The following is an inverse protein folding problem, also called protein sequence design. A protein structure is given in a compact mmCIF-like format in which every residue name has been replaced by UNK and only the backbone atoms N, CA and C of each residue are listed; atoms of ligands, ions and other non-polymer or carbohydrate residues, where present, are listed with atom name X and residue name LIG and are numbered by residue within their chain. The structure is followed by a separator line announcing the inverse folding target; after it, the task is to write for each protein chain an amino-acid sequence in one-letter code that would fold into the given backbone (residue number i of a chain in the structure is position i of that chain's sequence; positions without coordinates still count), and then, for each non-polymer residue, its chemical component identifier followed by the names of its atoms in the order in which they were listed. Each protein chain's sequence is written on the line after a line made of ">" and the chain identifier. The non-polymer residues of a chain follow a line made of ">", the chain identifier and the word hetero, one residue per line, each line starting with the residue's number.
data_IF_056557663267
#
_entry.id   IF_056557663267
#
_cell.length_a   1.000
_cell.length_b   1.000
_cell.length_c   1.000
_cell.angle_alpha   90.00
_cell.angle_beta   90.00
_cell.angle_gamma   90.00
#
_symmetry.space_group_name_H-M   'P 1'
#
loop_
_entity.id
_entity.type
_entity.pdbx_description
1 polymer ?
#
# COMPACT_ATOMS: atom_id res chain seq x y z
N UNK A 1 -71.69 -17.55 -54.90
CA UNK A 1 -70.88 -17.85 -54.12
C UNK A 1 -69.43 -18.27 -53.78
N UNK A 2 -69.38 -18.12 -52.23
CA UNK A 2 -68.18 -18.26 -51.78
C UNK A 2 -66.25 -18.06 -52.43
N UNK A 3 -66.06 -16.67 -52.02
CA UNK A 3 -65.04 -16.27 -51.43
C UNK A 3 -64.38 -17.25 -51.34
N UNK A 4 -62.86 -17.10 -52.14
CA UNK A 4 -61.47 -17.63 -52.09
C UNK A 4 -60.29 -17.59 -51.21
N UNK A 5 -60.29 -18.02 -49.78
CA UNK A 5 -59.67 -17.22 -48.87
C UNK A 5 -57.59 -17.33 -49.64
N UNK A 6 -57.20 -16.04 -49.90
CA UNK A 6 -55.84 -15.77 -49.46
C UNK A 6 -55.10 -15.75 -48.16
N UNK A 7 -54.19 -16.66 -47.60
CA UNK A 7 -53.75 -16.66 -46.05
C UNK A 7 -52.27 -16.14 -46.80
N UNK A 8 -52.07 -14.82 -45.98
CA UNK A 8 -50.69 -14.56 -46.08
C UNK A 8 -50.15 -15.12 -45.18
N UNK A 9 -49.11 -16.01 -45.37
CA UNK A 9 -47.94 -16.86 -44.96
C UNK A 9 -47.01 -15.80 -44.37
N UNK A 10 -47.82 -16.16 -42.90
CA UNK A 10 -46.45 -14.90 -41.97
C UNK A 10 -45.33 -16.29 -41.81
N UNK A 11 -44.06 -15.63 -42.50
CA UNK A 11 -42.87 -16.00 -42.48
C UNK A 11 -42.71 -15.77 -41.06
N UNK A 12 -42.87 -16.77 -40.18
CA UNK A 12 -42.25 -16.89 -38.66
C UNK A 12 -41.05 -17.03 -38.83
N UNK A 13 -39.74 -15.94 -38.86
CA UNK A 13 -38.46 -16.10 -38.43
C UNK A 13 -38.52 -17.16 -37.05
N UNK A 14 -38.13 -18.21 -36.92
CA UNK A 14 -37.62 -19.12 -36.01
C UNK A 14 -36.68 -18.85 -35.91
N UNK A 15 -36.67 -17.48 -34.73
CA UNK A 15 -35.13 -16.63 -33.79
C UNK A 15 -34.93 -18.29 -32.99
N UNK A 16 -33.79 -18.95 -33.69
CA UNK A 16 -33.23 -19.90 -32.50
C UNK A 16 -32.38 -18.86 -31.91
N UNK A 17 -33.26 -19.15 -30.52
CA UNK A 17 -32.46 -18.44 -28.97
C UNK A 17 -31.30 -19.78 -29.24
N UNK A 18 -30.04 -19.05 -29.56
CA UNK A 18 -28.89 -19.97 -29.59
C UNK A 18 -28.40 -19.55 -27.35
N UNK A 19 -29.31 -20.54 -26.84
CA UNK A 19 -28.49 -20.41 -25.48
C UNK A 19 -27.19 -20.71 -25.46
N UNK A 20 -26.40 -19.54 -25.58
CA UNK A 20 -24.88 -19.90 -25.36
C UNK A 20 -24.49 -20.84 -24.35
N UNK A 21 -24.20 -22.11 -24.36
CA UNK A 21 -23.58 -22.79 -23.58
C UNK A 21 -22.42 -22.00 -23.08
N UNK A 22 -22.39 -21.43 -22.18
CA UNK A 22 -20.87 -21.23 -21.28
C UNK A 22 -19.89 -22.17 -21.29
N UNK A 23 -19.06 -22.18 -22.05
CA UNK A 23 -17.95 -22.53 -21.63
C UNK A 23 -17.43 -21.87 -20.65
N UNK A 24 -16.45 -23.24 -19.76
CA UNK A 24 -15.90 -23.34 -18.87
C UNK A 24 -14.04 -22.69 -19.43
N UNK A 25 -13.43 -21.92 -18.67
CA UNK A 25 -12.46 -21.30 -19.26
C UNK A 25 -11.14 -22.21 -19.77
N UNK A 26 -11.20 -23.49 -18.63
CA UNK A 26 -10.21 -24.43 -19.31
C UNK A 26 -10.93 -25.32 -20.16
N UNK A 27 -11.48 -25.17 -20.94
CA UNK A 27 -12.21 -25.66 -22.39
C UNK A 27 -11.94 -24.96 -23.25
N UNK A 28 -10.97 -23.68 -23.47
CA UNK A 28 -10.49 -23.10 -24.38
C UNK A 28 -9.07 -23.57 -24.50
N UNK A 29 -8.49 -24.17 -25.75
CA UNK A 29 -7.34 -24.45 -25.87
C UNK A 29 -6.33 -23.77 -25.61
N UNK A 30 -5.30 -24.02 -24.33
CA UNK A 30 -4.55 -22.72 -24.13
C UNK A 30 -4.73 -21.32 -23.71
N UNK A 31 -5.04 -20.92 -22.57
CA UNK A 31 -5.52 -20.04 -22.19
C UNK A 31 -4.80 -19.74 -20.72
N UNK A 32 -4.91 -18.39 -20.52
CA UNK A 32 -4.54 -18.13 -18.95
C UNK A 32 -5.06 -17.15 -18.62
N UNK A 33 -5.11 -16.59 -17.42
CA UNK A 33 -6.25 -15.36 -16.72
C UNK A 33 -4.92 -14.61 -15.66
N UNK A 34 -5.58 -13.28 -15.88
CA UNK A 34 -4.68 -12.10 -15.15
C UNK A 34 -5.30 -11.62 -14.25
N UNK A 35 -4.56 -11.83 -13.25
CA UNK A 35 -5.16 -11.41 -11.55
C UNK A 35 -4.37 -9.65 -11.64
N UNK A 36 -5.59 -9.19 -11.84
CA UNK A 36 -4.85 -7.20 -11.39
C UNK A 36 -5.78 -6.24 -10.36
N UNK A 37 -5.12 -5.45 -10.16
CA UNK A 37 -6.13 -4.53 -9.47
C UNK A 37 -5.85 -4.52 -8.45
N UNK A 38 -6.84 -4.06 -6.96
CA UNK A 38 -7.03 -4.80 -6.12
C UNK A 38 -6.57 -6.30 -5.25
N UNK A 39 -6.84 -7.02 -6.41
CA UNK A 39 -6.69 -8.24 -6.21
C UNK A 39 -5.30 -8.81 -6.62
N UNK A 40 -4.74 -8.44 -7.67
CA UNK A 40 -3.08 -8.22 -7.92
C UNK A 40 -2.13 -7.77 -6.73
N UNK A 41 -2.82 -6.53 -5.65
CA UNK A 41 -2.25 -6.07 -4.71
C UNK A 41 -2.07 -6.95 -3.39
N UNK A 42 -3.60 -7.49 -3.40
CA UNK A 42 -3.62 -8.36 -2.38
C UNK A 42 -2.63 -10.10 -2.44
N UNK A 43 -2.72 -10.24 -3.63
CA UNK A 43 -1.86 -11.86 -4.02
C UNK A 43 -0.53 -11.25 -3.90
N UNK A 44 -0.25 -9.83 -4.67
CA UNK A 44 1.50 -9.88 -4.33
C UNK A 44 1.93 -9.41 -3.07
N UNK A 45 1.00 -9.19 -1.87
CA UNK A 45 1.17 -8.60 -0.53
C UNK A 45 1.30 -10.23 0.23
N UNK A 46 0.61 -10.90 -0.13
CA UNK A 46 0.91 -12.57 0.43
C UNK A 46 1.87 -13.37 0.09
N UNK A 47 2.29 -13.24 -1.08
CA UNK A 47 3.09 -14.17 -2.13
C UNK A 47 4.55 -14.25 -1.85
N UNK A 48 5.45 -14.84 -1.57
CA UNK A 48 6.90 -14.45 -1.72
C UNK A 48 7.07 -13.82 -3.10
N UNK A 49 8.44 -13.26 -3.19
CA UNK A 49 8.84 -12.25 -4.34
C UNK A 49 8.33 -13.42 -5.77
N UNK A 50 7.46 -12.97 -6.41
CA UNK A 50 6.73 -14.33 -7.81
C UNK A 50 8.50 -13.85 -8.90
N UNK A 51 9.24 -12.65 -8.92
CA UNK A 51 10.23 -12.35 -9.86
C UNK A 51 11.29 -13.79 -9.59
N UNK A 52 11.31 -13.83 -8.60
CA UNK A 52 12.82 -14.96 -8.58
C UNK A 52 13.14 -16.05 -9.44
N UNK A 53 14.83 -15.78 -10.19
CA UNK A 53 15.39 -16.35 -11.08
C UNK A 53 15.57 -14.83 -12.26
N UNK A 54 17.29 -15.58 -13.27
CA UNK A 54 17.39 -14.84 -14.11
C UNK A 54 16.64 -15.06 -15.58
N UNK A 55 15.47 -15.11 -15.16
CA UNK A 55 14.63 -15.40 -16.08
C UNK A 55 14.09 -14.10 -17.14
N UNK A 56 14.48 -13.56 -18.25
CA UNK A 56 14.31 -12.74 -18.92
C UNK A 56 12.18 -12.43 -18.59
N UNK A 57 11.45 -11.19 -18.36
CA UNK A 57 10.50 -11.08 -18.16
C UNK A 57 9.32 -11.43 -19.28
N UNK A 58 8.77 -12.34 -18.98
CA UNK A 58 7.94 -13.36 -20.19
C UNK A 58 7.45 -12.16 -20.83
N UNK A 59 7.15 -11.99 -22.15
CA UNK A 59 6.07 -11.00 -22.94
C UNK A 59 5.14 -11.75 -23.19
N UNK A 60 4.05 -11.89 -22.40
CA UNK A 60 2.92 -12.15 -22.51
C UNK A 60 2.06 -11.06 -22.49
N UNK A 61 1.20 -11.40 -24.33
CA UNK A 61 0.14 -10.98 -24.52
C UNK A 61 -1.13 -10.65 -23.61
N UNK A 62 -1.69 -9.57 -23.48
CA UNK A 62 -3.18 -9.79 -23.08
C UNK A 62 -3.97 -10.33 -23.84
N UNK A 63 -4.05 -10.46 -25.48
CA UNK A 63 -4.44 -11.35 -26.12
C UNK A 63 -5.76 -12.64 -26.05
N UNK A 64 -4.63 -13.86 -25.25
CA UNK A 64 -5.10 -14.78 -24.65
C UNK A 64 -6.02 -14.82 -23.33
N UNK A 65 -5.82 -13.80 -22.74
CA UNK A 65 -6.26 -13.63 -20.99
C UNK A 65 -7.55 -14.11 -21.17
N UNK A 66 -8.29 -14.78 -19.84
CA UNK A 66 -9.44 -15.19 -20.04
C UNK A 66 -10.15 -14.62 -18.81
N UNK A 67 -11.62 -14.55 -18.42
CA UNK A 67 -11.79 -14.35 -17.41
C UNK A 67 -12.71 -15.73 -16.49
N UNK A 68 -11.90 -15.69 -15.09
CA UNK A 68 -12.58 -17.34 -14.82
C UNK A 68 -14.05 -17.10 -14.33
N UNK A 69 -14.32 -18.53 -13.82
CA UNK A 69 -15.75 -19.03 -13.96
C UNK A 69 -16.19 -18.61 -11.75
N UNK A 70 -17.11 -17.92 -11.73
CA UNK A 70 -17.62 -17.36 -10.30
C UNK A 70 -17.20 -18.56 -9.40
N UNK A 71 -16.53 -19.98 -9.33
CA UNK A 71 -15.85 -21.17 -8.64
C UNK A 71 -14.82 -20.72 -8.65
N UNK A 72 -14.54 -20.94 -9.98
CA UNK A 72 -12.84 -21.18 -10.23
C UNK A 72 -11.87 -20.22 -9.42
N UNK A 73 -12.09 -18.63 -9.58
CA UNK A 73 -12.42 -17.77 -8.83
C UNK A 73 -12.31 -17.59 -7.27
N UNK A 74 -13.29 -18.35 -6.44
CA UNK A 74 -13.43 -18.21 -5.18
C UNK A 74 -12.33 -19.63 -4.92
N UNK A 75 -12.24 -20.47 -5.49
CA UNK A 75 -11.04 -21.34 -5.51
C UNK A 75 -9.56 -21.03 -5.56
N UNK A 76 -9.78 -19.82 -6.49
CA UNK A 76 -8.38 -19.10 -6.27
C UNK A 76 -8.17 -18.22 -5.09
N UNK A 77 -9.46 -17.34 -4.93
CA UNK A 77 -9.44 -16.77 -3.43
C UNK A 77 -8.97 -17.76 -2.35
N UNK A 78 -9.51 -18.72 -1.91
CA UNK A 78 -9.69 -19.79 -0.71
C UNK A 78 -8.59 -20.40 -0.46
N UNK A 79 -7.72 -20.31 -1.50
CA UNK A 79 -6.11 -21.12 -1.91
C UNK A 79 -4.97 -20.53 -1.25
N UNK A 80 -5.18 -18.67 -1.79
CA UNK A 80 -4.03 -17.87 -1.42
C UNK A 80 -4.33 -17.48 0.10
N UNK A 81 -5.86 -17.57 0.58
CA UNK A 81 -6.50 -16.70 1.42
C UNK A 81 -6.29 -15.48 1.48
N UNK A 82 -7.04 -15.01 0.66
CA UNK A 82 -6.62 -13.25 0.47
C UNK A 82 -6.72 -12.85 0.86
N UNK A 83 -8.08 -12.57 1.60
CA UNK A 83 -8.73 -11.62 2.39
C UNK A 83 -9.68 -11.10 1.59
N UNK A 84 -9.32 -10.67 0.59
CA UNK A 84 -10.95 -10.69 -0.33
C UNK A 84 -12.11 -11.17 -1.07
N UNK A 85 -12.92 -10.85 -1.46
CA UNK A 85 -14.55 -11.34 -1.81
C UNK A 85 -14.32 -11.49 -3.23
N UNK A 86 -13.71 -11.07 -4.10
CA UNK A 86 -13.86 -10.32 -5.62
C UNK A 86 -12.42 -10.93 -6.41
N UNK A 87 -12.51 -11.28 -6.90
CA UNK A 87 -10.93 -11.43 -8.12
C UNK A 87 -10.88 -10.88 -8.67
N UNK A 88 -10.24 -9.36 -9.28
CA UNK A 88 -10.09 -8.52 -10.56
C UNK A 88 -9.02 -9.21 -11.87
N UNK A 89 -10.34 -9.17 -12.80
CA UNK A 89 -9.06 -10.30 -13.53
C UNK A 89 -8.78 -8.83 -14.82
N UNK A 90 -7.89 -9.20 -15.59
CA UNK A 90 -7.72 -8.19 -17.13
C UNK A 90 -8.44 -9.18 -18.01
N UNK A 91 -8.87 -8.15 -18.70
CA UNK A 91 -9.40 -8.83 -20.28
C UNK A 91 -9.55 -8.24 -21.42
N UNK A 92 -9.29 -8.74 -22.68
CA UNK A 92 -8.78 -8.00 -24.15
C UNK A 92 -9.79 -7.49 -24.92
N UNK A 93 -11.16 -8.30 -24.27
CA UNK A 93 -12.74 -7.76 -25.12
C UNK A 93 -13.81 -7.60 -24.19
N UNK A 94 -14.72 -6.94 -24.51
CA UNK A 94 -15.95 -6.61 -23.76
C UNK A 94 -16.62 -7.43 -24.15
N UNK A 95 -16.90 -8.72 -24.82
CA UNK A 95 -17.69 -9.49 -24.73
C UNK A 95 -16.77 -10.77 -23.09
N UNK A 96 -15.51 -10.46 -22.98
CA UNK A 96 -15.18 -11.17 -22.15
C UNK A 96 -15.58 -10.97 -20.59
N UNK A 97 -16.48 -9.55 -20.65
CA UNK A 97 -16.62 -8.86 -19.25
C UNK A 97 -17.50 -9.37 -18.57
N UNK A 98 -17.06 -9.74 -17.30
CA UNK A 98 -18.08 -10.50 -16.20
C UNK A 98 -18.04 -9.98 -15.37
N UNK A 99 -18.90 -9.64 -14.25
CA UNK A 99 -19.65 -9.39 -13.12
C UNK A 99 -20.12 -10.27 -12.25
N UNK A 100 -19.83 -10.54 -11.18
CA UNK A 100 -20.48 -11.88 -10.40
C UNK A 100 -19.79 -11.67 -9.14
N UNK A 101 -20.08 -12.70 -7.78
CA UNK A 101 -19.94 -12.28 -6.80
C UNK A 101 -18.30 -12.25 -6.49
N UNK A 102 -17.64 -13.43 -6.97
CA UNK A 102 -15.73 -14.06 -6.43
C UNK A 102 -15.10 -13.24 -7.78
N UNK A 103 -15.94 -12.79 -9.17
CA UNK A 103 -15.22 -12.14 -10.70
C UNK A 103 -16.08 -10.69 -10.75
N UNK A 104 -14.85 -9.86 -10.40
CA UNK A 104 -15.11 -8.23 -11.34
C UNK A 104 -13.65 -8.32 -12.31
N UNK A 105 -14.02 -7.93 -13.81
CA UNK A 105 -13.28 -7.85 -14.77
C UNK A 105 -13.07 -6.93 -15.41
N UNK A 106 -11.58 -6.29 -15.98
CA UNK A 106 -11.11 -5.31 -16.54
C UNK A 106 -10.61 -4.85 -17.78
N UNK A 107 -11.18 -4.14 -18.40
CA UNK A 107 -11.06 -4.02 -19.97
C UNK A 107 -9.74 -3.21 -19.91
N UNK A 108 -8.72 -4.05 -20.40
CA UNK A 108 -7.54 -3.21 -20.83
C UNK A 108 -7.20 -3.47 -22.61
N UNK A 109 -7.08 -2.64 -23.42
CA UNK A 109 -7.37 -3.02 -24.75
C UNK A 109 -6.17 -2.21 -25.16
N UNK A 110 -5.15 -1.83 -24.13
CA UNK A 110 -3.91 -0.78 -24.51
C UNK A 110 -2.60 -2.28 -24.65
N UNK A 111 -1.37 -1.82 -25.09
CA UNK A 111 -0.49 -2.52 -25.55
C UNK A 111 0.40 -2.38 -24.08
N UNK A 112 0.81 -2.70 -23.30
CA UNK A 112 1.32 -2.86 -22.00
C UNK A 112 2.69 -2.78 -22.36
N UNK A 113 3.78 -2.60 -21.82
CA UNK A 113 5.22 -2.91 -21.68
C UNK A 113 5.60 -4.40 -21.09
N UNK A 114 6.38 -4.87 -21.48
CA UNK A 114 7.48 -5.98 -21.30
C UNK A 114 7.14 -6.25 -19.69
N UNK A 115 7.65 -7.25 -19.11
CA UNK A 115 6.92 -7.08 -17.51
C UNK A 115 5.91 -6.87 -16.80
N UNK A 116 5.08 -6.40 -17.59
CA UNK A 116 3.56 -5.89 -16.89
C UNK A 116 3.11 -7.18 -16.46
N UNK A 117 3.11 -8.21 -16.73
CA UNK A 117 2.98 -9.38 -15.91
C UNK A 117 3.48 -10.17 -15.74
N UNK A 118 3.51 -10.95 -14.85
CA UNK A 118 4.51 -12.19 -14.19
C UNK A 118 3.90 -13.03 -13.65
N UNK A 119 4.48 -14.55 -14.14
CA UNK A 119 3.98 -15.79 -14.38
C UNK A 119 4.12 -16.28 -13.19
N UNK A 120 3.25 -17.16 -12.49
CA UNK A 120 2.52 -17.99 -11.25
C UNK A 120 3.02 -19.03 -11.55
N UNK A 121 2.99 -20.01 -12.84
CA UNK A 121 2.81 -20.72 -13.30
C UNK A 121 1.53 -21.56 -13.46
N UNK A 122 1.81 -23.03 -13.37
CA UNK A 122 0.40 -23.65 -13.93
C UNK A 122 -0.26 -23.76 -12.35
N UNK A 123 -2.41 -23.54 -13.28
CA UNK A 123 -3.46 -23.31 -11.89
C UNK A 123 -4.10 -24.86 -11.95
N UNK A 124 -4.82 -24.83 -13.19
CA UNK A 124 -6.06 -25.75 -13.10
C UNK A 124 -5.89 -26.47 -14.33
N UNK A 125 -5.93 -27.40 -14.92
CA UNK A 125 -6.39 -28.11 -16.32
C UNK A 125 -5.45 -27.79 -17.18
N UNK A 126 -5.79 -26.84 -18.35
CA UNK A 126 -4.50 -26.35 -19.32
C UNK A 126 -4.56 -24.99 -18.81
N UNK A 127 -4.92 -24.16 -17.86
CA UNK A 127 -4.80 -22.78 -17.91
C UNK A 127 -3.50 -22.58 -17.01
N UNK A 128 -3.19 -21.19 -17.28
CA UNK A 128 -1.73 -20.88 -16.89
C UNK A 128 -2.31 -19.43 -15.51
N UNK A 129 -1.35 -18.79 -14.27
CA UNK A 129 -1.89 -18.07 -13.74
C UNK A 129 -0.85 -16.93 -13.72
N UNK A 130 -1.52 -15.71 -14.27
CA UNK A 130 -0.68 -14.54 -14.72
C UNK A 130 -1.43 -13.08 -13.34
N UNK A 131 0.06 -12.76 -12.65
CA UNK A 131 -0.64 -10.99 -12.08
C UNK A 131 0.15 -10.13 -12.62
N UNK A 132 -0.73 -8.81 -12.55
CA UNK A 132 0.22 -7.54 -12.86
C UNK A 132 1.06 -7.63 -12.30
N UNK A 133 2.16 -6.75 -12.52
CA UNK A 133 3.26 -6.42 -12.18
C UNK A 133 3.18 -5.16 -10.87
N UNK A 134 4.00 -5.77 -9.42
CA UNK A 134 3.32 -4.41 -8.62
C UNK A 134 3.29 -2.44 -8.90
N UNK A 135 3.95 -2.23 -9.98
CA UNK A 135 4.03 -1.34 -10.68
C UNK A 135 2.94 -1.31 -11.39
N UNK A 136 2.31 -2.16 -12.31
CA UNK A 136 1.16 -1.66 -12.84
C UNK A 136 -0.21 -1.93 -12.24
N UNK A 137 -0.35 -3.05 -11.02
CA UNK A 137 -1.70 -2.70 -10.03
C UNK A 137 -1.26 -1.32 -9.21
N UNK A 138 -0.43 -0.98 -8.95
CA UNK A 138 -0.15 0.64 -8.32
C UNK A 138 -0.93 1.46 -9.02
N UNK A 139 -0.44 1.59 -10.82
CA UNK A 139 -0.99 2.31 -10.92
C UNK A 139 -2.85 2.13 -11.45
N UNK A 140 -3.17 1.18 -11.57
CA UNK A 140 -4.58 0.21 -11.69
C UNK A 140 -5.63 0.80 -10.55
N UNK A 141 -4.58 0.56 -9.02
CA UNK A 141 -5.51 1.08 -8.14
C UNK A 141 -5.43 2.35 -7.64
N UNK A 142 -4.43 3.28 -8.11
CA UNK A 142 -4.04 4.64 -8.09
C UNK A 142 -5.50 5.12 -9.24
N UNK A 143 -5.87 4.92 -10.04
CA UNK A 143 -6.66 4.80 -10.87
C UNK A 143 -8.21 4.95 -9.98
N UNK A 144 -8.48 3.38 -9.39
CA UNK A 144 -9.99 2.97 -9.37
C UNK A 144 -10.09 3.49 -7.39
N UNK A 145 -8.90 3.54 -6.85
CA UNK A 145 -8.69 3.95 -5.65
C UNK A 145 -9.22 5.30 -5.13
N UNK A 146 -9.15 5.37 -3.75
CA UNK A 146 -8.70 6.91 -3.02
C UNK A 146 -7.02 6.78 -2.87
N UNK A 147 -6.94 8.34 -2.32
CA UNK A 147 -5.66 8.67 -2.68
C UNK A 147 -4.80 8.07 -1.63
N UNK A 148 -5.27 7.40 -0.41
CA UNK A 148 -5.23 7.01 0.85
C UNK A 148 -4.94 5.33 0.76
N UNK A 149 -5.49 4.59 0.26
CA UNK A 149 -5.57 3.50 -0.46
C UNK A 149 -4.80 3.59 -1.46
N UNK A 150 -4.47 4.18 -2.20
CA UNK A 150 -2.95 4.26 -3.30
C UNK A 150 -2.19 4.58 -2.75
N UNK A 151 -1.83 5.54 -2.08
CA UNK A 151 -0.56 5.38 -1.01
C UNK A 151 0.27 4.43 0.03
N UNK A 152 -1.11 3.63 0.81
CA UNK A 152 -0.96 2.31 1.18
C UNK A 152 -0.68 1.26 -0.13
N UNK A 153 -1.03 0.68 -1.17
CA UNK A 153 -0.96 0.24 -2.00
C UNK A 153 0.52 0.36 -2.45
N UNK A 154 1.25 1.31 -2.33
CA UNK A 154 2.52 1.74 -2.92
C UNK A 154 3.48 1.27 -1.55
N UNK A 155 3.41 2.01 -0.33
CA UNK A 155 3.72 1.22 0.53
C UNK A 155 4.12 -0.06 0.56
N UNK A 156 2.72 -0.92 0.61
CA UNK A 156 3.23 -2.35 0.52
C UNK A 156 3.60 -3.25 0.04
N UNK A 157 3.68 -2.64 -1.94
CA UNK A 157 4.72 -2.88 -2.90
C UNK A 157 6.32 -2.82 -2.56
N UNK A 158 6.70 -1.72 -1.96
CA UNK A 158 7.78 -1.13 -1.28
C UNK A 158 8.30 -1.68 -0.20
N UNK A 159 7.58 -2.46 0.82
CA UNK A 159 7.67 -3.37 1.43
C UNK A 159 9.10 -4.16 1.85
N UNK A 160 9.60 -3.98 3.03
CA UNK A 160 10.26 -5.02 3.63
C UNK A 160 9.58 -6.09 4.33
N UNK A 161 8.08 -6.80 4.30
CA UNK A 161 7.41 -7.78 4.74
C UNK A 161 6.08 -7.87 3.74
N UNK A 162 6.30 -8.83 3.86
CA UNK A 162 4.56 -9.76 3.69
C UNK A 162 3.68 -9.76 4.18
N UNK A 163 2.32 -10.11 3.95
CA UNK A 163 1.22 -10.62 4.87
C UNK A 163 1.13 -12.33 4.80
N UNK A 164 0.85 -12.91 5.86
CA UNK A 164 1.27 -14.33 6.22
C UNK A 164 0.31 -14.76 7.14
N UNK A 165 -0.95 -15.40 7.20
CA UNK A 165 -1.72 -15.52 7.81
C UNK A 165 -1.84 -16.90 8.80
N UNK A 166 -0.20 -17.12 8.55
CA UNK A 166 0.50 -18.32 9.58
C UNK A 166 0.85 -17.75 10.33
N UNK A 167 1.77 -16.62 9.90
CA UNK A 167 2.84 -16.11 10.87
C UNK A 167 2.19 -15.30 12.57
N UNK A 168 2.97 -15.27 13.27
CA UNK A 168 2.12 -14.55 14.55
C UNK A 168 2.31 -13.49 14.29
N UNK A 169 1.28 -12.47 14.11
CA UNK A 169 0.79 -11.26 13.58
C UNK A 169 0.56 -10.83 12.51
N UNK A 170 0.40 -12.24 11.72
CA UNK A 170 0.10 -12.13 9.98
C UNK A 170 1.04 -11.40 9.55
N UNK A 171 2.42 -11.04 9.60
CA UNK A 171 3.22 -10.90 8.99
C UNK A 171 4.93 -11.10 8.99
N UNK A 172 5.25 -11.58 7.90
CA UNK A 172 6.64 -12.07 7.74
C UNK A 172 7.54 -10.96 7.07
N UNK A 173 9.18 -10.91 7.30
CA UNK A 173 9.82 -9.69 6.97
C UNK A 173 10.46 -10.88 5.43
N UNK A 174 10.41 -9.62 4.54
CA UNK A 174 10.79 -9.94 2.93
C UNK A 174 12.42 -9.65 3.47
N UNK A 175 13.34 -11.21 3.32
CA UNK A 175 14.39 -10.71 3.74
C UNK A 175 15.56 -10.82 2.78
N UNK A 176 16.07 -9.86 2.17
CA UNK A 176 16.82 -9.08 0.68
C UNK A 176 17.78 -10.03 0.88
N UNK A 177 18.29 -10.90 1.86
CA UNK A 177 19.40 -12.24 1.57
C UNK A 177 19.11 -13.54 0.83
N UNK A 178 17.62 -13.17 0.94
CA UNK A 178 17.30 -15.03 0.57
C UNK A 178 16.12 -14.32 -0.29
N UNK A 179 15.17 -15.65 -1.08
CA UNK A 179 14.30 -15.47 -2.44
C UNK A 179 13.94 -14.47 -2.52
N UNK A 180 13.05 -13.93 -1.45
CA UNK A 180 11.65 -12.89 -1.21
C UNK A 180 12.30 -11.16 -0.84
N UNK A 181 12.93 -11.28 -1.75
CA UNK A 181 13.51 -9.53 -1.89
C UNK A 181 11.93 -8.99 -2.12
N UNK A 182 12.12 -7.09 -1.93
CA UNK A 182 11.22 -5.99 -2.14
C UNK A 182 10.35 -6.79 -3.76
N UNK A 183 9.41 -6.62 -3.78
CA UNK A 183 8.48 -6.57 -4.97
C UNK A 183 9.24 -5.38 -6.10
N UNK A 184 8.81 -4.52 -5.40
CA UNK A 184 9.71 -3.47 -6.58
C UNK A 184 10.47 -1.89 -5.53
N UNK A 185 10.66 -1.05 -6.23
CA UNK A 185 10.74 0.83 -5.63
C UNK A 185 9.74 1.62 -6.18
N UNK A 186 10.27 2.68 -5.35
CA UNK A 186 9.52 3.79 -6.32
C UNK A 186 10.49 4.02 -7.79
N UNK A 187 11.51 3.79 -7.79
CA UNK A 187 12.36 4.04 -9.20
C UNK A 187 11.61 3.44 -10.25
N UNK A 188 11.63 1.80 -10.20
CA UNK A 188 10.57 0.95 -11.15
C UNK A 188 9.26 1.49 -11.47
N UNK A 189 8.70 1.77 -10.04
CA UNK A 189 6.97 2.31 -10.01
C UNK A 189 7.32 3.73 -11.77
N UNK A 190 8.25 4.40 -10.82
CA UNK A 190 8.28 5.76 -11.35
C UNK A 190 8.61 5.58 -13.00
N UNK A 191 10.32 4.48 -13.47
CA UNK A 191 10.26 3.73 -15.24
C UNK A 191 9.51 3.10 -15.55
N UNK A 192 8.42 2.47 -14.77
CA UNK A 192 7.20 2.02 -15.64
C UNK A 192 6.25 3.32 -16.11
N UNK A 193 6.02 4.09 -15.13
CA UNK A 193 4.74 4.95 -15.32
C UNK A 193 5.62 5.79 -16.73
N UNK A 194 6.90 5.86 -16.77
CA UNK A 194 7.52 7.03 -17.76
C UNK A 194 6.86 6.33 -19.17
N UNK A 195 7.40 4.66 -19.29
CA UNK A 195 7.64 3.83 -20.05
C UNK A 195 5.94 3.39 -20.68
N UNK A 196 4.76 3.96 -19.86
CA UNK A 196 3.47 3.44 -20.41
C UNK A 196 2.68 4.31 -20.65
N UNK A 197 2.57 5.31 -21.48
CA UNK A 197 2.19 7.02 -21.26
C UNK A 197 0.55 6.26 -21.87
N UNK A 198 0.23 5.39 -22.30
CA UNK A 198 -0.79 4.87 -23.02
C UNK A 198 -1.78 4.19 -21.88
N UNK A 199 -1.42 4.40 -20.40
CA UNK A 199 -2.40 3.60 -19.30
C UNK A 199 -3.00 4.74 -18.38
N UNK A 200 -4.11 4.18 -18.48
CA UNK A 200 -5.19 5.36 -17.57
C UNK A 200 -4.57 5.23 -16.14
N UNK A 201 -4.56 6.65 -15.59
CA UNK A 201 -4.29 6.72 -14.24
C UNK A 201 -3.01 7.38 -13.58
N UNK A 202 -1.99 7.56 -14.79
CA UNK A 202 -0.70 7.69 -14.47
C UNK A 202 -0.60 8.91 -14.24
N UNK A 203 -0.80 10.01 -14.23
CA UNK A 203 -1.07 11.30 -13.54
C UNK A 203 -1.35 11.04 -12.92
N UNK A 204 -2.61 10.59 -11.46
CA UNK A 204 -2.84 10.35 -10.42
C UNK A 204 -1.67 9.44 -9.91
N UNK A 205 -1.10 8.20 -10.16
CA UNK A 205 -0.48 7.36 -10.11
C UNK A 205 0.74 8.28 -9.40
N UNK A 206 1.33 9.01 -10.88
CA UNK A 206 2.92 9.40 -10.32
C UNK A 206 2.53 11.00 -8.90
N UNK A 207 1.61 11.53 -8.86
CA UNK A 207 1.47 12.39 -8.06
C UNK A 207 1.16 11.67 -6.77
N UNK A 208 0.55 10.54 -6.88
CA UNK A 208 0.38 10.10 -5.49
C UNK A 208 1.92 9.15 -4.75
N UNK A 209 2.73 8.56 -5.80
CA UNK A 209 3.99 8.36 -5.55
C UNK A 209 5.00 9.03 -4.79
N UNK A 210 5.10 10.30 -4.92
CA UNK A 210 5.59 11.21 -3.65
C UNK A 210 5.55 10.97 -2.56
N UNK A 211 4.76 10.59 -2.34
CA UNK A 211 3.92 10.32 -0.91
C UNK A 211 4.26 8.89 -0.20
N UNK A 212 4.77 7.81 -0.79
CA UNK A 212 5.27 6.26 -0.24
C UNK A 212 6.71 6.31 -0.17
N UNK A 213 7.02 6.17 0.97
CA UNK A 213 7.82 5.89 1.63
C UNK A 213 8.20 4.72 1.80
N UNK A 214 9.40 4.01 1.14
CA UNK A 214 9.83 2.59 1.13
C UNK A 214 10.23 1.92 2.38
N UNK A 215 10.01 0.55 2.48
CA UNK A 215 10.75 0.13 3.73
C UNK A 215 10.30 -0.59 4.70
N UNK A 216 9.23 -0.07 4.95
CA UNK A 216 8.42 -0.49 5.85
C UNK A 216 8.34 -1.93 6.42
N UNK A 217 8.38 -2.38 7.37
CA UNK A 217 8.48 -3.58 7.78
C UNK A 217 6.88 -4.12 8.72
N UNK A 218 6.00 -3.67 8.73
CA UNK A 218 4.66 -3.79 8.91
C UNK A 218 3.51 -2.87 8.38
N UNK A 219 2.41 -3.63 7.79
CA UNK A 219 1.33 -3.18 8.17
C UNK A 219 1.45 -1.52 8.73
N UNK A 220 1.41 -1.97 9.75
CA UNK A 220 0.99 -0.46 11.51
C UNK A 220 2.14 0.10 10.87
N UNK A 221 3.01 0.15 10.69
CA UNK A 221 3.99 0.92 10.84
C UNK A 221 3.83 1.97 9.48
N UNK A 222 3.43 1.10 8.34
CA UNK A 222 3.08 2.21 6.80
C UNK A 222 1.88 2.84 7.29
N UNK A 223 0.72 2.33 7.88
CA UNK A 223 -0.07 3.33 7.91
C UNK A 223 0.19 4.29 9.18
N UNK A 224 0.70 3.99 10.10
CA UNK A 224 1.53 5.20 11.17
C UNK A 224 2.34 6.36 10.75
N UNK A 225 3.41 5.83 9.96
CA UNK A 225 3.85 7.22 8.87
C UNK A 225 3.03 7.67 8.16
N UNK A 226 2.37 7.05 7.48
CA UNK A 226 1.26 7.95 6.44
C UNK A 226 0.24 9.22 7.41
N UNK A 227 -0.29 8.33 8.49
CA UNK A 227 -1.01 9.41 9.83
C UNK A 227 0.04 10.44 9.86
N UNK A 228 1.38 10.23 10.49
CA UNK A 228 1.97 10.92 10.92
C UNK A 228 2.88 12.11 9.84
N UNK A 229 3.33 11.71 8.66
CA UNK A 229 3.56 12.39 7.64
C UNK A 229 2.58 12.94 6.33
N UNK A 230 1.72 12.52 5.90
CA UNK A 230 0.74 12.82 5.05
C UNK A 230 0.27 14.31 5.20
N UNK A 231 0.04 14.84 4.31
CA UNK A 231 -0.50 16.49 4.17
C UNK A 231 -2.03 16.22 4.46
N UNK A 232 -2.76 17.24 5.10
CA UNK A 232 -4.27 17.54 6.03
C UNK A 232 -4.92 17.06 5.30
N UNK A 233 -4.67 17.48 3.77
CA UNK A 233 -5.46 17.11 1.93
C UNK A 233 -5.98 15.81 2.46
N UNK A 234 -4.93 14.87 2.50
CA UNK A 234 -5.10 13.61 2.28
C UNK A 234 -5.24 13.02 3.49
N UNK A 235 -5.59 14.17 4.75
CA UNK A 235 -6.25 13.31 6.28
C UNK A 235 -4.40 13.08 7.19
N UNK A 236 -3.36 13.19 6.65
CA UNK A 236 -2.35 13.33 7.91
C UNK A 236 -2.06 14.37 8.56
N UNK A 237 -0.55 14.62 9.50
CA UNK A 237 -0.14 15.53 10.14
C UNK A 237 0.58 16.77 9.42
N UNK A 238 0.99 15.83 8.59
CA UNK A 238 2.31 16.60 8.17
C UNK A 238 3.70 17.40 9.38
N UNK A 239 3.66 16.13 10.11
CA UNK A 239 4.69 16.39 11.08
C UNK A 239 6.12 16.81 10.72
N UNK A 240 6.60 15.95 9.15
CA UNK A 240 7.75 16.44 8.56
C UNK A 240 8.02 15.51 7.33
N UNK A 241 9.01 15.56 6.95
CA UNK A 241 9.48 14.48 6.34
C UNK A 241 9.81 13.15 6.73
N UNK A 242 9.22 12.20 6.33
CA UNK A 242 9.12 10.89 7.18
C UNK A 242 10.25 10.15 6.59
N UNK A 243 11.26 9.29 7.14
CA UNK A 243 11.79 8.19 6.84
C UNK A 243 11.76 6.62 7.69
N UNK A 244 11.99 5.80 6.78
CA UNK A 244 11.37 4.67 7.80
C UNK A 244 12.94 3.73 8.14
N UNK A 245 12.58 2.85 9.15
CA UNK A 245 13.62 2.08 9.15
C UNK A 245 14.99 2.53 9.44
N UNK A 246 15.55 4.26 9.28
CA UNK A 246 16.65 4.82 9.24
C UNK A 246 17.42 4.57 10.70
N UNK A 247 18.76 3.61 10.28
CA UNK A 247 19.44 4.16 11.16
C UNK A 247 20.17 5.14 11.76
N UNK A 248 20.16 5.23 13.42
CA UNK A 248 20.46 6.29 13.95
C UNK A 248 22.54 5.37 14.70
N UNK A 249 23.38 6.00 15.01
CA UNK A 249 24.15 5.92 15.48
C UNK A 249 24.63 6.81 16.59
N UNK A 250 24.50 6.21 18.18
CA UNK A 250 24.85 7.24 19.24
C UNK A 250 25.87 6.54 19.50
N UNK A 251 26.90 7.65 20.21
CA UNK A 251 28.35 7.30 20.75
C UNK A 251 28.35 7.07 22.12
N UNK A 252 28.13 6.13 23.01
CA UNK A 252 27.97 5.37 24.11
C UNK A 252 28.93 5.89 25.15
N UNK A 253 30.28 6.62 24.62
CA UNK A 253 31.12 6.99 25.40
C UNK A 253 32.25 6.05 26.02
N UNK A 254 31.89 4.79 25.30
CA UNK A 254 32.95 3.88 25.64
C UNK A 254 34.11 3.36 24.68
N UNK A 255 34.78 3.01 24.85
CA UNK A 255 35.81 2.59 23.90
C UNK A 255 36.00 1.18 23.68
N UNK A 256 35.91 0.54 22.04
CA UNK A 256 35.64 -0.69 22.10
C UNK A 256 37.07 -1.54 22.50
N UNK A 257 37.66 -1.34 23.43
CA UNK A 257 38.72 -2.39 23.84
C UNK A 257 39.80 -2.71 23.16
N UNK A 258 40.05 -2.58 21.71
CA UNK A 258 40.88 -2.79 20.81
C UNK A 258 41.78 -1.80 20.24
N UNK A 259 41.36 -0.19 20.01
CA UNK A 259 42.17 0.67 19.48
C UNK A 259 41.69 2.18 20.00
N UNK A 260 41.43 2.76 21.22
CA UNK A 260 40.71 4.14 21.45
C UNK A 260 39.57 4.53 20.39
N UNK A 261 39.18 3.46 19.81
CA UNK A 261 37.81 4.23 19.24
C UNK A 261 36.22 4.10 19.72
N UNK A 262 35.66 5.24 19.96
CA UNK A 262 34.82 4.98 20.67
C UNK A 262 33.24 4.19 20.31
N UNK A 263 32.78 3.33 20.92
CA UNK A 263 31.96 2.70 20.69
C UNK A 263 30.81 3.31 19.99
N UNK A 264 30.33 2.58 19.13
CA UNK A 264 29.04 3.30 18.39
C UNK A 264 27.79 2.25 18.53
N UNK A 265 27.00 2.94 19.03
CA UNK A 265 25.60 1.80 19.23
C UNK A 265 24.77 2.33 17.47
N UNK A 266 24.24 1.01 16.90
CA UNK A 266 23.26 0.96 16.26
C UNK A 266 21.72 1.05 16.43
N UNK A 267 20.72 2.19 16.43
CA UNK A 267 19.41 1.73 16.39
C UNK A 267 18.71 2.31 15.73
N UNK A 268 17.33 1.21 14.94
CA UNK A 268 16.84 1.60 14.04
C UNK A 268 15.76 1.94 14.51
N UNK A 269 15.15 3.34 14.25
CA UNK A 269 13.69 4.05 15.13
C UNK A 269 12.22 3.61 13.58
N UNK A 270 11.40 2.73 14.06
CA UNK A 270 10.28 2.29 12.74
C UNK A 270 10.35 3.83 12.17
N UNK A 271 10.16 4.88 12.63
CA UNK A 271 9.79 6.08 11.97
C UNK A 271 10.25 7.59 12.20
N UNK A 272 11.47 7.92 11.41
CA UNK A 272 11.95 9.17 11.92
C UNK A 272 11.18 10.17 11.08
N UNK A 273 11.03 11.19 11.97
CA UNK A 273 10.58 12.94 11.10
C UNK A 273 11.32 13.61 11.70
N UNK A 274 11.98 14.29 10.36
CA UNK A 274 12.40 15.73 10.43
C UNK A 274 11.88 16.91 10.22
N UNK A 275 11.86 17.76 10.67
CA UNK A 275 10.91 18.91 10.42
C UNK A 275 11.90 20.35 10.59
N UNK A 276 11.76 21.17 9.80
CA UNK A 276 12.25 22.49 9.80
C UNK A 276 11.23 23.49 10.87
N UNK A 277 11.52 23.95 11.70
CA UNK A 277 11.24 24.46 12.51
C UNK A 277 10.11 25.93 12.43
N UNK A 278 9.20 25.78 12.37
CA UNK A 278 8.19 26.63 11.50
C UNK A 278 7.68 28.04 12.94
N UNK A 279 7.66 27.68 14.14
CA UNK A 279 7.71 28.45 15.43
C UNK A 279 8.86 28.61 16.03
N UNK A 280 8.87 29.71 16.77
CA UNK A 280 10.23 29.84 17.39
C UNK A 280 11.54 30.09 16.98
N UNK A 281 11.06 30.56 15.43
CA UNK A 281 11.87 31.03 14.45
C UNK A 281 13.16 31.77 15.28
N UNK A 282 12.59 33.13 15.98
CA UNK A 282 13.52 33.75 16.65
C UNK A 282 14.13 33.10 17.79
N UNK A 283 14.07 31.98 18.10
CA UNK A 283 14.81 31.14 19.47
C UNK A 283 16.24 30.58 18.14
N UNK A 284 15.58 30.27 16.88
CA UNK A 284 16.69 29.65 16.00
C UNK A 284 17.96 30.45 15.72
N UNK A 285 17.38 31.67 15.34
CA UNK A 285 18.03 33.13 14.96
C UNK A 285 19.05 33.28 16.21
N UNK A 286 18.30 33.13 17.60
CA UNK A 286 19.21 33.16 18.84
C UNK A 286 20.07 32.05 19.13
N UNK A 287 20.41 31.01 18.74
CA UNK A 287 21.07 29.97 18.42
C UNK A 287 20.49 28.77 19.80
N UNK A 288 19.82 29.18 19.96
CA UNK A 288 19.02 28.30 21.20
C UNK A 288 18.15 27.16 20.90
N UNK A 289 18.06 27.08 19.56
CA UNK A 289 17.36 25.60 18.91
C UNK A 289 18.19 25.44 17.25
N UNK A 290 17.84 24.63 17.32
CA UNK A 290 18.14 23.86 15.51
C UNK A 290 17.59 24.25 14.50
N UNK A 291 17.82 24.33 13.79
CA UNK A 291 16.76 24.79 12.51
C UNK A 291 16.08 23.37 12.23
N UNK A 292 16.40 22.41 12.01
CA UNK A 292 15.86 20.98 12.17
C UNK A 292 15.89 20.21 13.29
N UNK A 293 14.65 19.99 13.83
CA UNK A 293 14.18 19.20 14.77
C UNK A 293 13.47 18.02 14.26
N UNK A 294 14.43 16.32 15.02
CA UNK A 294 14.00 15.18 14.69
C UNK A 294 13.46 14.60 15.22
N UNK A 295 12.23 14.05 15.37
CA UNK A 295 11.34 13.06 16.23
C UNK A 295 11.67 11.33 15.80
N UNK A 296 12.09 10.55 16.47
CA UNK A 296 11.98 8.81 16.34
C UNK A 296 10.67 8.36 17.08
N UNK A 297 9.91 7.27 16.62
CA UNK A 297 9.20 7.07 16.97
C UNK A 297 9.49 4.98 16.48
N UNK A 298 9.13 4.66 17.80
CA UNK A 298 8.67 3.33 17.50
C UNK A 298 7.38 2.99 17.93
N UNK A 299 6.87 1.74 16.65
CA UNK A 299 5.84 1.02 16.98
C UNK A 299 5.92 -0.47 18.15
N UNK A 300 5.44 -0.01 19.23
CA UNK A 300 5.81 -1.42 20.09
C UNK A 300 4.49 -2.38 20.17
N UNK A 301 4.49 -3.40 19.81
CA UNK A 301 3.01 -4.05 19.59
C UNK A 301 3.12 -5.44 20.91
N UNK A 302 1.91 -5.13 21.29
CA UNK A 302 1.45 -5.92 22.51
C UNK A 302 1.64 -7.62 22.33
N UNK A 303 3.02 -7.54 21.51
CA UNK A 303 2.94 -9.15 21.79
C UNK A 303 3.61 -10.14 22.99
N UNK A 304 2.18 -10.83 23.22
CA UNK A 304 2.59 -11.21 24.56
C UNK A 304 4.12 -12.18 24.68
N UNK A 305 5.01 -11.61 25.49
CA UNK A 305 6.04 -13.20 25.72
C UNK A 305 6.75 -12.39 26.92
N UNK A 306 7.51 -11.41 27.31
CA UNK A 306 8.67 -10.70 28.08
C UNK A 306 7.79 -9.88 28.90
N UNK A 307 7.14 -9.21 29.52
CA UNK A 307 6.38 -7.94 30.13
C UNK A 307 8.01 -7.15 30.78
N UNK A 308 8.44 -8.64 31.74
CA UNK A 308 9.57 -7.63 32.32
C UNK A 308 11.05 -7.01 31.45
N UNK A 309 11.48 -7.89 30.61
CA UNK A 309 12.93 -7.82 29.83
C UNK A 309 12.33 -7.36 28.79
N UNK A 310 11.35 -6.80 27.98
CA UNK A 310 10.37 -5.63 27.39
C UNK A 310 10.31 -4.34 27.92
N UNK A 311 10.13 -4.41 29.25
CA UNK A 311 10.66 -3.00 29.73
C UNK A 311 11.72 -2.44 29.87
N UNK A 312 12.79 -3.74 30.84
CA UNK A 312 13.93 -3.03 30.54
C UNK A 312 14.91 -2.47 29.01
N UNK A 313 14.65 -3.24 27.98
CA UNK A 313 15.38 -2.94 26.75
C UNK A 313 14.53 -2.12 26.16
N UNK A 314 13.08 -1.17 26.52
CA UNK A 314 12.84 -0.22 26.25
C UNK A 314 13.26 1.28 26.73
N UNK A 315 13.52 0.71 28.44
CA UNK A 315 13.93 1.65 28.90
C UNK A 315 15.22 2.45 28.53
N UNK A 316 16.44 1.11 28.07
CA UNK A 316 17.69 1.03 28.15
C UNK A 316 17.73 1.87 26.47
N UNK A 317 16.65 1.57 25.70
CA UNK A 317 16.80 2.37 24.32
C UNK A 317 16.43 3.58 24.84
N UNK A 318 15.48 3.93 25.75
CA UNK A 318 15.49 5.77 25.75
C UNK A 318 16.57 6.07 26.21
N UNK A 319 16.97 5.57 27.27
CA UNK A 319 18.25 6.15 27.71
C UNK A 319 19.25 6.26 26.68
N UNK A 320 19.36 5.53 26.11
CA UNK A 320 20.70 5.50 24.55
C UNK A 320 20.18 6.58 24.12
N UNK A 321 19.01 6.93 23.10
CA UNK A 321 18.47 7.88 22.58
C UNK A 321 18.35 9.26 22.98
N UNK A 322 18.32 9.16 24.63
CA UNK A 322 18.66 10.61 24.95
C UNK A 322 19.92 11.23 24.85
N UNK A 323 20.99 10.95 24.73
CA UNK A 323 21.92 11.17 24.19
C UNK A 323 22.20 11.40 22.86
N UNK A 324 21.19 11.55 21.82
CA UNK A 324 21.41 12.36 20.62
C UNK A 324 20.69 13.95 20.84
N UNK A 325 21.51 14.94 20.58
CA UNK A 325 20.90 16.46 20.80
C UNK A 325 20.07 16.46 19.87
N UNK A 326 18.77 17.59 19.77
CA UNK A 326 17.74 17.46 19.06
C UNK A 326 16.80 16.79 18.73
N UNK A 327 16.91 15.20 19.12
CA UNK A 327 15.92 14.09 18.67
C UNK A 327 15.17 14.26 19.88
N UNK A 328 13.76 14.03 19.68
CA UNK A 328 12.56 13.45 20.44
C UNK A 328 12.42 11.74 20.23
N UNK A 329 12.34 11.19 21.22
CA UNK A 329 11.54 9.62 21.08
C UNK A 329 10.75 9.79 21.96
N UNK A 330 9.74 8.79 20.95
CA UNK A 330 8.32 8.58 21.07
C UNK A 330 8.25 6.97 20.98
N UNK A 331 7.11 6.41 21.69
CA UNK A 331 6.85 5.15 21.80
C UNK A 331 4.99 5.23 21.16
N UNK A 332 5.32 4.58 20.32
CA UNK A 332 3.24 4.14 20.04
C UNK A 332 3.11 3.30 20.68
N UNK A 333 1.85 2.46 21.55
CA UNK A 333 1.91 1.41 21.39
C UNK A 333 0.21 0.49 20.42
N UNK A 334 0.33 -0.65 20.52
CA UNK A 334 -1.04 -1.22 19.89
C UNK A 334 -2.64 -0.04 20.57
N UNK A 335 -2.13 -0.10 21.94
CA UNK A 335 -3.80 0.57 22.63
C UNK A 335 -3.59 2.14 22.03
N UNK A 336 -2.88 2.62 22.03
CA UNK A 336 -2.53 4.40 21.27
C UNK A 336 -2.74 4.22 19.75
N UNK A 337 -2.31 3.17 19.25
CA UNK A 337 -2.35 2.99 17.62
C UNK A 337 -3.62 2.93 17.48
N UNK A 338 -4.59 2.10 18.21
CA UNK A 338 -6.08 1.42 17.81
C UNK A 338 -7.39 2.37 18.08
N UNK A 339 -6.53 3.77 19.48
CA UNK A 339 -7.67 4.45 19.68
C UNK A 339 -7.33 5.83 18.99
N UNK A 340 -8.38 6.17 18.07
CA UNK A 340 -8.14 7.79 17.13
C UNK A 340 -7.62 8.85 18.47
N UNK A 341 -8.24 9.15 19.24
CA UNK A 341 -8.08 10.38 20.25
C UNK A 341 -6.24 10.00 20.90
N UNK A 342 -6.09 8.96 21.37
CA UNK A 342 -4.85 8.52 22.03
C UNK A 342 -4.14 8.98 20.51
N UNK A 343 -3.90 8.26 19.54
CA UNK A 343 -2.91 8.40 18.39
C UNK A 343 -2.85 10.12 17.89
N UNK A 344 -4.52 10.38 18.08
CA UNK A 344 -4.41 12.00 17.93
C UNK A 344 -3.65 13.27 19.07
N UNK A 345 -3.56 12.28 20.30
CA UNK A 345 -3.00 13.50 21.23
C UNK A 345 -1.47 13.12 21.46
N UNK A 346 -0.98 11.73 20.60
CA UNK A 346 0.42 11.95 21.00
C UNK A 346 1.11 12.36 19.44
N UNK A 347 0.42 12.46 18.25
CA UNK A 347 0.61 13.40 17.36
C UNK A 347 0.59 14.82 17.93
N UNK A 348 -0.38 15.14 18.54
CA UNK A 348 0.26 16.86 19.03
C UNK A 348 1.62 17.11 19.85
N UNK A 349 1.68 16.09 20.20
CA UNK A 349 2.66 15.68 21.36
C UNK A 349 4.40 15.80 20.40
N UNK A 350 4.02 15.46 19.08
CA UNK A 350 5.12 15.02 18.02
C UNK A 350 5.09 16.36 17.63
N UNK A 351 4.52 16.47 17.51
CA UNK A 351 4.08 18.07 16.51
C UNK A 351 5.04 19.57 17.27
N UNK A 352 4.28 19.12 18.91
CA UNK A 352 5.38 20.83 19.61
C UNK A 352 6.60 20.56 19.50
N UNK A 353 6.88 18.95 20.02
CA UNK A 353 8.29 18.83 19.74
C UNK A 353 9.07 19.45 18.92
N UNK A 354 8.49 19.17 17.48
CA UNK A 354 8.90 19.50 16.28
C UNK A 354 9.00 20.81 16.01
N UNK A 355 8.04 21.75 16.75
CA UNK A 355 7.66 23.45 16.44
C UNK A 355 7.15 23.76 15.14
N UNK A 356 6.43 22.13 15.14
CA UNK A 356 5.71 22.80 13.81
C UNK A 356 4.28 23.49 14.13
N UNK A 357 3.69 24.34 12.85
CA UNK A 357 2.18 24.74 13.14
C UNK A 357 1.24 24.40 13.45
N UNK A 358 0.40 24.30 14.02
CA UNK A 358 -0.99 23.23 14.61
C UNK A 358 -1.58 22.97 12.44
N UNK A 359 -2.11 24.03 12.50
CA UNK A 359 -2.52 24.48 11.33
C UNK A 359 -2.50 25.29 10.11
N UNK A 360 -1.41 24.66 9.20
CA UNK A 360 -1.02 25.62 8.15
C UNK A 360 -1.96 26.14 7.20
N UNK A 361 -2.84 25.39 7.24
CA UNK A 361 -4.58 25.78 6.17
C UNK A 361 -4.97 26.88 6.35
N UNK A 362 -4.56 27.18 7.68
CA UNK A 362 -5.40 28.99 7.65
C UNK A 362 -4.35 29.92 7.95
N UNK A 363 -2.97 29.52 7.29
CA UNK A 363 -2.16 31.11 6.99
C UNK A 363 -2.66 31.71 5.80
N UNK A 364 -3.61 31.35 5.12
CA UNK A 364 -4.86 32.06 4.13
C UNK A 364 -5.70 32.58 4.90
N UNK A 365 -6.10 34.35 4.64
CA UNK A 365 -7.26 35.02 4.97
C UNK A 365 -8.43 33.80 4.70
N UNK A 366 -9.09 33.62 5.61
CA UNK A 366 -10.59 32.79 5.69
C UNK A 366 -11.75 33.55 6.72
N UNK A 367 -12.82 33.78 6.25
CA UNK A 367 -13.64 33.89 7.28
C UNK A 367 -14.00 32.59 8.41
N UNK A 368 -14.70 32.97 9.84
CA UNK A 368 -15.05 32.39 11.06
C UNK A 368 -15.65 30.75 10.40
N UNK A 369 -16.75 31.22 9.45
CA UNK A 369 -17.39 30.11 9.09
C UNK A 369 -16.64 29.02 8.15
N UNK A 370 -15.41 29.82 7.19
CA UNK A 370 -14.98 29.31 6.45
C UNK A 370 -13.77 27.87 7.26
N UNK A 371 -13.22 28.73 7.97
CA UNK A 371 -12.30 28.43 9.21
C UNK A 371 -12.90 26.98 10.01
N UNK A 372 -14.20 27.19 9.96
CA UNK A 372 -14.84 26.04 10.75
C UNK A 372 -15.30 24.83 9.95
N UNK A 373 -15.03 25.20 8.70
CA UNK A 373 -15.65 24.34 7.79
C UNK A 373 -14.82 23.12 6.82
N UNK A 374 -13.45 24.07 7.18
CA UNK A 374 -12.23 23.67 6.81
C UNK A 374 -11.44 22.77 8.07
N UNK A 375 -11.67 23.03 9.08
CA UNK A 375 -11.13 22.30 10.35
C UNK A 375 -11.83 20.65 10.08
N UNK A 376 -13.09 21.26 10.32
CA UNK A 376 -14.86 19.57 10.65
C UNK A 376 -13.83 18.93 9.61
N UNK A 377 -13.40 19.32 8.17
CA UNK A 377 -13.43 18.74 6.92
C UNK A 377 -12.00 17.76 6.77
N UNK A 378 -10.83 18.57 8.22
CA UNK A 378 -9.81 17.82 8.25
C UNK A 378 -9.51 17.03 9.06
N UNK A 379 -10.45 16.85 10.06
CA UNK A 379 -10.66 16.32 11.00
C UNK A 379 -11.39 14.99 10.59
N UNK A 380 -12.32 15.11 9.83
CA UNK A 380 -13.42 13.95 9.33
C UNK A 380 -12.53 12.95 8.23
N UNK A 381 -11.10 13.74 7.46
CA UNK A 381 -10.66 13.02 6.78
C UNK A 381 -9.51 12.61 7.07
N UNK A 382 -8.67 12.60 8.52
CA UNK A 382 -8.27 12.53 9.37
C UNK A 382 -8.23 11.15 9.97
N UNK A 383 -10.03 11.34 10.47
CA UNK A 383 -10.57 9.81 10.48
C UNK A 383 -10.74 8.90 9.32
N UNK A 384 -10.95 9.12 8.67
CA UNK A 384 -11.18 8.14 7.86
C UNK A 384 -9.86 7.75 7.15
N UNK A 385 -8.69 8.53 7.08
CA UNK A 385 -7.12 7.91 6.89
C UNK A 385 -6.43 7.22 7.94
N UNK A 386 -6.92 7.20 8.88
CA UNK A 386 -6.90 6.38 10.34
C UNK A 386 -7.63 5.36 10.53
N UNK A 387 -8.52 5.32 9.83
CA UNK A 387 -9.83 3.92 9.99
C UNK A 387 -9.28 3.32 8.61
N UNK A 388 -8.92 3.96 7.25
CA UNK A 388 -8.18 3.06 6.29
C UNK A 388 -6.84 2.93 6.31
N UNK A 389 -5.98 2.77 7.17
CA UNK A 389 -4.60 2.21 7.41
C UNK A 389 -3.81 2.13 8.64
N UNK A 390 -5.08 2.36 9.33
CA UNK A 390 -4.61 1.73 10.79
C UNK A 390 -5.48 0.89 11.55
N UNK A 391 -6.77 0.85 11.56
CA UNK A 391 -7.90 -0.04 12.06
C UNK A 391 -8.42 -0.70 11.30
N UNK A 392 -8.37 -0.27 9.76
CA UNK A 392 -8.81 -1.52 8.93
C UNK A 392 -7.51 -2.55 8.96
N UNK A 393 -7.74 -3.73 9.77
CA UNK A 393 -7.03 -4.88 9.42
C UNK A 393 -6.74 -6.04 8.26
N UNK A 394 -7.67 -5.12 7.17
CA UNK A 394 -8.59 -5.84 6.21
C UNK A 394 -8.04 -5.10 4.80
N UNK A 395 -7.00 -3.89 4.49
CA UNK A 395 -6.94 -3.84 3.13
C UNK A 395 -5.65 -4.07 3.07
N UNK A 396 -4.90 -5.52 2.31
CA UNK A 396 -5.41 -6.35 1.06
C UNK A 396 -5.63 -7.93 1.64
#
# INVERSE_FOLDING_TARGET
>A
MRRGKKLLVVCRKLARTASGRRRACYLRAMGYFIVSHNAALALLAHLPNPRFGDSEPEVVSIAGACALLDQEAQDFIDRYDLGIQTLDLLVPSRADRRQSKHVKTHLCTNELPAGSFISLGHWMGGLDAYVCSPELAFVQVAHDSSAAEAIYAGYAMTSNYRLDNLAPGGVTSRDGGMRDGRLTTKELIAAYIEASPKVRGLAKAKALLAYVIEGSRSPRESGLCMFMSLPARYGGYALGKAELNKKAFIRDGLNDGRERKLRVLERTPDITLTAKVEVGRDKVKAGLLPEVLTAMVDYDSDAIHDGREKIHKDAERRNELELLEGVAYFTVTTDQANDYDKLVRLCERIRRKLHRNKRPIFNKAMSAEQRYFAHARAETKRFWLWQAVIDAHQYW
#
